data_IF_675292356745
#
_entry.id   IF_675292356745
#
_cell.length_a   1.000
_cell.length_b   1.000
_cell.length_c   1.000
_cell.angle_alpha   90.00
_cell.angle_beta   90.00
_cell.angle_gamma   90.00
#
_symmetry.space_group_name_H-M   'P 1'
#
loop_
_entity.id
_entity.type
_entity.pdbx_description
1 polymer ?
#
# COMPACT_ATOMS: atom_id res chain seq x y z
N UNK A 1 -19.91 15.31 42.61
CA UNK A 1 -20.04 14.69 41.57
C UNK A 1 -19.44 15.52 40.45
N UNK A 2 -18.35 15.66 40.04
CA UNK A 2 -17.84 16.28 39.02
C UNK A 2 -16.87 15.01 37.94
N UNK A 3 -17.41 15.38 36.63
CA UNK A 3 -17.45 14.49 35.53
C UNK A 3 -16.08 14.17 35.19
N UNK A 4 -15.28 13.75 35.48
CA UNK A 4 -13.95 13.90 34.56
C UNK A 4 -14.16 13.39 33.34
N UNK A 5 -13.92 14.02 32.02
CA UNK A 5 -14.36 13.52 30.85
C UNK A 5 -12.59 13.18 30.63
N UNK A 6 -12.61 11.71 29.62
CA UNK A 6 -11.48 11.19 29.32
C UNK A 6 -11.12 11.66 28.02
N UNK A 7 -10.30 12.29 27.91
CA UNK A 7 -9.80 13.07 26.75
C UNK A 7 -8.68 11.84 26.30
N UNK A 8 -8.50 10.92 25.18
CA UNK A 8 -7.53 10.22 24.60
C UNK A 8 -7.03 11.41 23.80
N UNK A 9 -6.26 12.19 23.95
CA UNK A 9 -5.33 13.08 22.95
C UNK A 9 -4.49 12.20 21.92
N UNK A 10 -4.67 11.95 20.52
CA UNK A 10 -4.14 11.46 19.65
C UNK A 10 -2.52 11.29 19.39
N UNK A 11 -2.19 9.56 19.11
CA UNK A 11 -0.83 9.13 18.99
C UNK A 11 -0.38 10.41 17.87
N UNK A 12 0.58 11.45 18.26
CA UNK A 12 1.77 12.03 17.65
C UNK A 12 2.50 10.58 16.84
N UNK A 13 2.68 10.38 15.50
CA UNK A 13 3.17 10.00 14.70
C UNK A 13 4.37 10.76 14.15
N UNK A 14 5.58 9.82 15.48
CA UNK A 14 7.09 10.25 15.63
C UNK A 14 7.36 9.49 13.56
N UNK A 15 8.00 10.79 13.57
CA UNK A 15 8.40 10.11 12.00
C UNK A 15 9.49 9.77 12.25
N UNK A 16 9.66 8.74 11.66
CA UNK A 16 10.75 7.53 11.55
C UNK A 16 11.91 7.94 10.80
N UNK A 17 12.97 8.02 11.31
CA UNK A 17 13.92 9.08 10.53
C UNK A 17 14.94 8.57 9.63
N UNK A 18 14.39 7.28 8.83
CA UNK A 18 15.17 6.32 7.98
C UNK A 18 14.41 6.56 6.45
N UNK A 19 13.85 7.73 6.00
CA UNK A 19 13.14 8.01 4.86
C UNK A 19 13.59 9.38 4.93
N UNK A 20 13.99 10.50 5.50
CA UNK A 20 13.85 11.97 4.70
C UNK A 20 14.80 12.34 4.06
N UNK A 21 14.52 12.27 2.79
CA UNK A 21 15.44 13.23 1.38
C UNK A 21 15.29 14.42 1.97
N UNK A 22 17.30 14.81 2.51
CA UNK A 22 17.30 16.09 2.45
C UNK A 22 16.75 17.19 1.55
N UNK A 23 15.67 18.14 2.54
CA UNK A 23 15.32 19.55 1.24
C UNK A 23 16.70 20.16 1.12
N UNK A 24 17.32 20.08 1.57
CA UNK A 24 18.83 20.97 0.63
C UNK A 24 18.99 20.30 -0.57
N UNK A 25 19.42 18.89 -0.68
CA UNK A 25 19.45 18.64 -1.96
C UNK A 25 18.53 18.19 -2.95
N UNK A 26 17.40 18.42 -2.54
CA UNK A 26 16.57 18.00 -3.36
C UNK A 26 14.89 18.68 -2.94
N UNK A 27 14.96 20.30 -3.70
CA UNK A 27 13.61 21.04 -3.00
C UNK A 27 12.26 19.92 -3.08
N UNK A 28 12.27 19.09 -4.09
CA UNK A 28 10.73 18.32 -4.18
C UNK A 28 10.60 17.51 -2.71
N UNK A 29 11.58 17.41 -2.33
CA UNK A 29 11.41 16.37 -0.92
C UNK A 29 10.40 17.53 -0.22
N UNK A 30 10.11 18.56 -0.05
CA UNK A 30 9.47 19.47 1.08
C UNK A 30 7.56 18.81 0.31
N UNK A 31 7.42 18.63 -0.66
CA UNK A 31 5.66 18.48 -0.77
C UNK A 31 5.75 17.12 -0.90
N UNK A 32 6.50 16.21 -0.13
CA UNK A 32 5.83 15.45 0.74
C UNK A 32 5.37 13.97 0.02
N UNK A 33 5.74 13.54 -1.49
CA UNK A 33 5.87 12.43 -1.73
C UNK A 33 6.99 11.51 -1.88
N UNK A 34 7.78 11.86 -1.56
CA UNK A 34 9.28 11.19 -1.26
C UNK A 34 9.43 10.45 -0.25
N UNK A 35 8.51 10.49 1.03
CA UNK A 35 8.49 9.48 1.45
C UNK A 35 8.39 7.98 1.28
N UNK A 36 8.38 6.85 1.92
CA UNK A 36 7.88 5.42 1.39
C UNK A 36 7.34 5.02 2.31
N UNK A 37 5.63 4.95 1.64
CA UNK A 37 4.49 4.59 2.03
C UNK A 37 4.21 2.92 2.30
N UNK A 38 5.17 2.26 3.02
CA UNK A 38 5.06 1.08 3.04
C UNK A 38 3.99 0.44 3.14
N UNK A 39 2.90 0.71 4.06
CA UNK A 39 1.57 0.69 4.37
C UNK A 39 0.55 0.85 2.97
N UNK A 40 0.66 2.07 2.75
CA UNK A 40 -0.48 2.67 1.59
C UNK A 40 0.12 2.36 0.42
N UNK A 41 1.13 1.63 -0.30
CA UNK A 41 1.59 0.74 -1.07
C UNK A 41 1.37 -0.92 -1.23
N UNK A 42 0.81 -1.00 0.02
CA UNK A 42 0.34 -2.63 0.11
C UNK A 42 -1.66 -2.65 0.05
N UNK A 43 -1.82 -1.55 0.85
CA UNK A 43 -3.24 -1.58 0.58
C UNK A 43 -3.52 -0.75 -0.61
N UNK A 44 -2.70 0.21 -0.89
CA UNK A 44 -2.95 0.35 -3.02
C UNK A 44 -2.83 -0.86 -3.82
N UNK A 45 -2.20 -1.52 -3.57
CA UNK A 45 -1.80 -2.67 -4.06
C UNK A 45 -2.85 -3.88 -4.11
N UNK A 46 -3.23 -4.34 -2.90
CA UNK A 46 -4.53 -4.82 -2.64
C UNK A 46 -6.08 -4.35 -3.04
N UNK A 47 -6.43 -3.20 -3.12
CA UNK A 47 -7.44 -2.44 -3.79
C UNK A 47 -7.21 -2.48 -4.90
N UNK A 48 -6.06 -2.43 -5.43
CA UNK A 48 -5.93 -2.38 -7.09
C UNK A 48 -6.33 -3.91 -7.71
N UNK A 49 -5.57 -5.40 -7.08
CA UNK A 49 -5.70 -6.43 -7.49
C UNK A 49 -7.19 -6.71 -7.34
N UNK A 50 -7.69 -6.10 -6.20
CA UNK A 50 -9.23 -6.50 -6.23
C UNK A 50 -10.28 -5.35 -7.32
N UNK A 51 -9.70 -4.87 -7.64
CA UNK A 51 -10.00 -3.69 -8.86
C UNK A 51 -10.49 -4.45 -10.70
N UNK A 52 -8.89 -5.05 -10.16
CA UNK A 52 -8.98 -5.90 -12.18
C UNK A 52 -10.06 -6.74 -11.99
N UNK A 53 -9.86 -7.59 -10.70
CA UNK A 53 -10.27 -8.60 -10.61
C UNK A 53 -12.31 -8.68 -10.62
N UNK A 54 -13.10 -7.44 -10.15
CA UNK A 54 -14.13 -6.78 -10.38
C UNK A 54 -14.67 -6.31 -11.79
N UNK A 55 -13.15 -5.66 -12.69
CA UNK A 55 -13.65 -5.59 -14.28
C UNK A 55 -13.89 -6.76 -14.99
N UNK A 56 -14.02 -8.39 -14.27
CA UNK A 56 -14.13 -9.91 -15.09
C UNK A 56 -15.82 -9.22 -14.77
N UNK A 57 -16.79 -8.45 -14.32
CA UNK A 57 -17.89 -8.16 -14.34
C UNK A 57 -18.08 -7.26 -14.96
N UNK A 58 -18.71 -7.70 -16.61
CA UNK A 58 -18.81 -6.51 -17.26
C UNK A 58 -19.33 -6.86 -18.65
N UNK A 59 -19.25 -5.98 -19.70
CA UNK A 59 -19.62 -6.43 -20.84
C UNK A 59 -18.55 -7.16 -21.87
N UNK A 60 -18.28 -8.58 -21.66
CA UNK A 60 -17.03 -9.51 -22.15
C UNK A 60 -17.71 -10.16 -23.53
N UNK A 61 -17.44 -9.87 -24.53
CA UNK A 61 -18.52 -10.58 -25.79
C UNK A 61 -17.18 -11.28 -25.79
N UNK A 62 -15.79 -11.64 -25.53
CA UNK A 62 -14.87 -12.31 -25.86
C UNK A 62 -14.21 -12.98 -24.53
N UNK A 63 -13.52 -14.27 -24.44
CA UNK A 63 -12.41 -14.51 -23.07
C UNK A 63 -11.09 -13.63 -22.98
N UNK A 64 -10.77 -13.57 -24.33
CA UNK A 64 -9.21 -12.64 -24.46
C UNK A 64 -9.28 -11.83 -23.15
N UNK A 65 -10.26 -11.00 -22.74
CA UNK A 65 -10.34 -9.72 -21.72
C UNK A 65 -10.33 -10.55 -20.79
N UNK A 66 -11.31 -11.78 -20.39
CA UNK A 66 -11.05 -12.21 -19.07
C UNK A 66 -10.29 -12.95 -18.61
N UNK A 67 -8.98 -13.43 -20.05
CA UNK A 67 -7.50 -14.68 -20.00
C UNK A 67 -6.71 -13.72 -19.38
N UNK A 68 -6.52 -12.16 -19.81
CA UNK A 68 -5.79 -10.92 -19.31
C UNK A 68 -5.65 -10.39 -18.19
N UNK A 69 -7.29 -10.56 -17.48
CA UNK A 69 -7.60 -10.04 -16.03
C UNK A 69 -6.97 -10.65 -15.15
N UNK A 70 -7.52 -12.08 -15.67
CA UNK A 70 -7.35 -13.27 -14.61
C UNK A 70 -5.71 -13.17 -14.74
N UNK A 71 -4.57 -13.54 -15.51
CA UNK A 71 -3.33 -13.26 -15.41
C UNK A 71 -2.83 -12.17 -14.90
N UNK A 72 -3.28 -10.83 -15.14
CA UNK A 72 -2.55 -9.82 -14.06
C UNK A 72 -3.40 -9.62 -12.58
N UNK A 73 -4.23 -9.80 -12.63
CA UNK A 73 -4.87 -10.11 -11.15
C UNK A 73 -4.05 -10.84 -10.45
N UNK A 74 -3.95 -12.26 -10.85
CA UNK A 74 -2.68 -13.31 -10.57
C UNK A 74 -1.84 -12.94 -10.01
N UNK A 75 -0.74 -12.94 -11.29
CA UNK A 75 0.61 -11.47 -10.91
C UNK A 75 0.38 -10.64 -9.70
N UNK A 76 -0.56 -10.07 -10.13
CA UNK A 76 -0.23 -8.77 -8.48
C UNK A 76 -0.72 -9.76 -7.24
N UNK A 77 -1.33 -10.35 -7.00
CA UNK A 77 -1.57 -11.20 -6.09
C UNK A 77 -0.30 -12.13 -5.47
N UNK A 78 -0.31 -12.81 -6.70
CA UNK A 78 1.52 -13.20 -6.02
C UNK A 78 2.23 -12.27 -5.24
N UNK A 79 2.84 -11.54 -6.11
CA UNK A 79 3.78 -10.71 -6.05
C UNK A 79 3.36 -9.80 -4.82
N UNK A 80 2.38 -9.73 -4.16
CA UNK A 80 1.77 -9.16 -2.83
C UNK A 80 2.28 -10.06 -1.75
N UNK A 81 1.73 -11.46 -1.92
CA UNK A 81 2.00 -12.37 -0.97
C UNK A 81 3.28 -12.71 -0.96
N UNK A 82 4.01 -12.51 -2.25
CA UNK A 82 5.51 -13.09 -2.40
C UNK A 82 6.35 -11.98 -0.93
N UNK A 83 6.17 -10.52 -1.65
CA UNK A 83 6.22 -9.51 -0.71
C UNK A 83 6.20 -9.63 0.97
N UNK A 84 4.89 -9.71 1.02
CA UNK A 84 4.60 -10.49 2.89
C UNK A 84 5.13 -11.22 3.25
N UNK A 85 5.49 -12.41 2.31
CA UNK A 85 6.57 -13.87 2.63
C UNK A 85 7.87 -12.97 3.09
N UNK A 86 8.40 -12.31 1.92
CA UNK A 86 10.11 -11.71 2.26
C UNK A 86 10.74 -11.04 3.17
N UNK A 87 8.93 -9.61 3.76
CA UNK A 87 9.14 -9.38 4.74
C UNK A 87 9.35 -9.85 6.15
N UNK A 88 8.55 -10.75 6.44
CA UNK A 88 8.23 -12.02 7.37
C UNK A 88 9.24 -12.45 7.46
N UNK A 89 10.12 -12.90 6.86
CA UNK A 89 10.88 -13.76 6.40
C UNK A 89 12.61 -13.00 6.77
N UNK A 90 12.55 -11.75 6.75
CA UNK A 90 13.89 -10.82 6.72
C UNK A 90 14.98 -10.91 7.64
N UNK A 91 14.75 -11.64 9.12
CA UNK A 91 15.48 -11.53 9.84
C UNK A 91 16.36 -13.83 9.90
N UNK A 92 15.74 -13.93 8.63
CA UNK A 92 16.92 -15.33 8.35
C UNK A 92 18.28 -14.91 7.85
N UNK A 93 18.40 -13.86 7.44
CA UNK A 93 19.38 -13.68 7.02
C UNK A 93 19.94 -12.68 7.41
#
# INVERSE_FOLDING_TARGET
>A
MAARGSAKSSSAVEKSPATTVDPHEEPSAEWGWHGGFPVGTRVAGWVGAFAVFAMLIGNHEGHTEDLWLLVIGSAMVVGLIWDQVRRRTSWRR
#
